data_IF_030401074409
#
_entry.id   IF_030401074409
#
_cell.length_a   1.000
_cell.length_b   1.000
_cell.length_c   1.000
_cell.angle_alpha   90.00
_cell.angle_beta   90.00
_cell.angle_gamma   90.00
#
_symmetry.space_group_name_H-M   'P 1'
#
loop_
_entity.id
_entity.type
_entity.pdbx_description
1 polymer ?
#
# COMPACT_ATOMS: atom_id res chain seq x y z
N UNK A 1 -29.32 -11.64 19.40
CA UNK A 1 -28.52 -10.80 18.53
C UNK A 1 -27.60 -9.57 18.70
N UNK A 2 -27.82 -8.83 19.76
CA UNK A 2 -27.23 -7.74 20.47
C UNK A 2 -25.64 -8.31 20.95
N UNK A 3 -25.36 -9.48 21.43
CA UNK A 3 -24.10 -10.38 21.98
C UNK A 3 -23.48 -10.46 20.84
N UNK A 4 -23.85 -11.18 19.72
CA UNK A 4 -22.97 -11.48 18.36
C UNK A 4 -22.60 -10.19 17.61
N UNK A 5 -23.49 -8.44 17.63
CA UNK A 5 -22.47 -7.40 17.06
C UNK A 5 -21.81 -6.98 18.25
N UNK A 6 -22.05 -7.42 19.71
CA UNK A 6 -21.27 -6.85 20.80
C UNK A 6 -19.92 -7.44 20.55
N UNK A 7 -19.87 -9.38 20.22
CA UNK A 7 -18.94 -10.16 20.00
C UNK A 7 -17.95 -9.24 18.31
N UNK A 8 -18.77 -9.22 17.78
CA UNK A 8 -18.36 -8.49 16.33
C UNK A 8 -17.10 -7.19 16.89
N UNK A 9 -17.79 -6.35 17.61
CA UNK A 9 -17.78 -4.68 17.42
C UNK A 9 -16.27 -5.15 19.10
N UNK A 10 -16.29 -5.84 19.57
CA UNK A 10 -15.31 -6.04 21.22
C UNK A 10 -13.63 -5.77 20.22
N UNK A 11 -13.23 -5.42 20.90
CA UNK A 11 -11.72 -4.61 20.83
C UNK A 11 -10.89 -6.47 21.48
N UNK A 12 -11.46 -6.33 22.42
CA UNK A 12 -10.63 -7.90 23.06
C UNK A 12 -10.89 -9.30 22.40
N UNK A 13 -11.63 -9.52 21.47
CA UNK A 13 -12.24 -10.73 21.08
C UNK A 13 -11.19 -11.19 19.79
N UNK A 14 -11.13 -12.95 20.06
CA UNK A 14 -9.79 -13.42 19.34
C UNK A 14 -10.42 -13.22 17.87
N UNK A 15 -9.20 -13.36 16.84
CA UNK A 15 -9.13 -12.86 15.40
C UNK A 15 -10.08 -14.44 14.91
N UNK A 16 -9.65 -15.63 15.60
CA UNK A 16 -10.84 -16.66 14.83
C UNK A 16 -12.25 -16.65 15.17
N UNK A 17 -12.29 -15.92 16.62
CA UNK A 17 -13.69 -15.80 16.90
C UNK A 17 -14.20 -15.10 16.25
N UNK A 18 -13.77 -14.00 15.69
CA UNK A 18 -14.53 -13.03 14.71
C UNK A 18 -14.44 -13.30 12.83
N UNK A 19 -13.78 -14.43 12.45
CA UNK A 19 -13.89 -14.90 11.33
C UNK A 19 -14.76 -16.28 11.04
N UNK A 20 -14.76 -17.33 12.79
CA UNK A 20 -16.25 -17.42 12.68
C UNK A 20 -17.82 -16.69 12.89
N UNK A 21 -17.73 -16.13 13.08
CA UNK A 21 -18.83 -15.04 13.54
C UNK A 21 -19.27 -14.05 12.35
N UNK A 22 -18.15 -13.78 10.99
CA UNK A 22 -18.39 -13.49 9.61
C UNK A 22 -18.59 -14.63 9.10
N UNK A 23 -18.07 -15.67 8.74
CA UNK A 23 -18.68 -17.02 8.71
C UNK A 23 -20.09 -17.31 8.84
N UNK A 24 -20.51 -16.84 9.88
CA UNK A 24 -21.64 -17.59 10.35
C UNK A 24 -22.84 -16.36 9.64
N UNK A 25 -21.92 -15.20 9.39
CA UNK A 25 -23.06 -13.96 8.78
C UNK A 25 -23.46 -14.14 7.81
N UNK A 26 -22.43 -14.34 6.76
CA UNK A 26 -22.25 -15.17 5.54
C UNK A 26 -23.31 -16.42 5.13
N UNK A 27 -23.15 -17.22 6.27
CA UNK A 27 -24.25 -18.58 5.64
C UNK A 27 -25.57 -18.32 6.63
N UNK A 28 -25.83 -17.32 7.36
CA UNK A 28 -27.33 -16.80 7.45
C UNK A 28 -27.73 -15.87 6.08
N UNK A 29 -26.87 -15.18 5.55
CA UNK A 29 -27.36 -14.30 4.44
C UNK A 29 -27.80 -15.34 3.24
N UNK A 30 -26.60 -16.62 2.92
CA UNK A 30 -27.38 -17.71 1.93
C UNK A 30 -28.15 -18.19 2.20
N UNK A 31 -28.82 -18.71 3.54
CA UNK A 31 -30.07 -19.47 4.28
C UNK A 31 -31.99 -17.86 3.61
N UNK A 32 -30.75 -16.87 3.47
CA UNK A 32 -31.97 -16.02 3.10
C UNK A 32 -33.01 -15.23 5.00
N UNK A 33 -31.66 -15.60 5.49
CA UNK A 33 -31.91 -15.22 7.31
C UNK A 33 -30.84 -14.56 7.84
N UNK A 34 -30.52 -13.29 6.68
CA UNK A 34 -29.22 -12.64 7.32
C UNK A 34 -29.63 -12.01 9.14
N UNK A 35 -28.33 -12.08 9.60
CA UNK A 35 -28.19 -10.98 11.04
C UNK A 35 -28.36 -10.06 10.87
N UNK A 36 -29.35 -9.27 12.01
CA UNK A 36 -29.76 -7.83 11.31
C UNK A 36 -28.75 -7.00 11.54
N UNK A 37 -27.36 -6.93 11.32
CA UNK A 37 -25.95 -6.11 11.48
C UNK A 37 -25.98 -5.62 10.07
N UNK A 38 -25.33 -4.60 10.16
CA UNK A 38 -25.54 -3.58 8.91
C UNK A 38 -24.10 -3.76 7.61
N UNK A 39 -24.65 -3.98 6.81
CA UNK A 39 -23.19 -4.47 5.77
C UNK A 39 -22.25 -3.44 6.40
N UNK A 40 -22.46 -2.50 6.28
CA UNK A 40 -21.16 -1.87 6.32
C UNK A 40 -20.23 -1.73 7.65
N UNK A 41 -20.77 -2.37 8.63
CA UNK A 41 -20.31 -2.61 10.31
C UNK A 41 -19.19 -3.79 9.61
N UNK A 42 -20.30 -4.94 8.90
CA UNK A 42 -19.42 -6.68 8.30
C UNK A 42 -18.79 -5.84 7.59
N UNK A 43 -18.54 -5.55 6.62
CA UNK A 43 -17.51 -5.20 5.74
C UNK A 43 -16.18 -4.30 6.97
N UNK A 44 -16.45 -3.57 7.10
CA UNK A 44 -15.42 -2.70 8.08
C UNK A 44 -14.75 -4.03 8.84
N UNK A 45 -15.12 -5.08 9.62
CA UNK A 45 -14.70 -5.74 10.56
C UNK A 45 -13.89 -7.00 9.43
N UNK A 46 -14.40 -7.04 8.18
CA UNK A 46 -13.69 -8.55 7.80
C UNK A 46 -12.60 -7.63 6.76
N UNK A 47 -12.86 -6.11 7.14
CA UNK A 47 -11.17 -5.53 6.36
C UNK A 47 -10.48 -5.40 7.71
N UNK A 48 -10.55 -5.59 8.94
CA UNK A 48 -10.05 -5.10 10.20
C UNK A 48 -8.96 -6.03 10.02
N UNK A 49 -9.65 -7.39 10.25
CA UNK A 49 -9.40 -8.96 10.49
C UNK A 49 -8.82 -9.90 8.81
N UNK A 50 -8.31 -8.97 8.00
CA UNK A 50 -8.32 -9.31 7.00
C UNK A 50 -8.81 -10.06 5.76
N UNK A 51 -10.46 -10.11 6.77
CA UNK A 51 -11.16 -11.56 5.26
C UNK A 51 -11.37 -10.57 4.32
N UNK A 52 -10.77 -10.25 3.23
CA UNK A 52 -10.98 -9.45 1.87
C UNK A 52 -11.97 -9.70 0.93
N UNK A 53 -12.27 -11.01 0.66
CA UNK A 53 -13.67 -11.48 0.33
C UNK A 53 -14.68 -11.36 0.83
N UNK A 54 -14.83 -11.67 2.10
CA UNK A 54 -16.02 -10.68 2.62
C UNK A 54 -15.96 -9.82 2.34
N UNK A 55 -15.07 -9.14 3.13
CA UNK A 55 -15.15 -7.55 3.03
C UNK A 55 -15.57 -7.27 1.38
N UNK A 56 -15.22 -7.15 0.11
CA UNK A 56 -15.87 -6.79 -0.81
C UNK A 56 -16.79 -7.61 -1.13
N UNK A 57 -17.38 -8.60 -0.49
CA UNK A 57 -19.07 -8.64 -0.64
C UNK A 57 -19.72 -7.98 -0.09
N UNK A 58 -19.87 -7.59 1.39
CA UNK A 58 -20.36 -6.55 1.97
C UNK A 58 -20.22 -5.44 1.71
N UNK A 59 -18.70 -4.90 1.09
CA UNK A 59 -18.86 -3.68 0.62
C UNK A 59 -19.28 -3.26 -0.86
N UNK A 60 -19.47 -4.46 -1.74
CA UNK A 60 -20.60 -4.31 -3.03
C UNK A 60 -21.86 -3.68 -2.32
N UNK A 61 -22.59 -4.86 -1.52
CA UNK A 61 -23.99 -4.33 -1.16
C UNK A 61 -24.10 -3.03 -0.37
N UNK A 62 -22.95 -2.54 0.42
CA UNK A 62 -23.15 -1.62 0.92
C UNK A 62 -22.90 -0.24 -0.14
N UNK A 63 -22.34 -0.58 -1.55
CA UNK A 63 -21.92 0.43 -2.70
C UNK A 63 -23.90 0.35 -2.92
N UNK A 64 -24.13 -0.59 -3.40
CA UNK A 64 -25.89 -0.96 -3.98
C UNK A 64 -26.62 -0.10 -3.22
N UNK A 65 -26.78 -0.05 -1.57
CA UNK A 65 -27.58 0.51 -1.16
C UNK A 65 -27.38 1.91 -0.82
N UNK A 66 -26.20 2.43 -0.57
CA UNK A 66 -25.70 3.57 -0.33
C UNK A 66 -23.99 4.11 -0.82
N UNK A 67 -24.14 4.17 -2.08
CA UNK A 67 -23.13 4.39 -2.85
C UNK A 67 -22.32 6.22 -2.17
N UNK A 68 -21.00 5.76 -2.00
CA UNK A 68 -20.34 7.12 -1.81
C UNK A 68 -18.86 7.22 -2.45
N UNK A 69 -18.27 7.81 -2.30
CA UNK A 69 -17.09 7.93 -2.44
C UNK A 69 -15.83 7.41 -1.61
N UNK A 70 -16.00 6.76 -0.35
CA UNK A 70 -15.32 6.34 0.50
C UNK A 70 -15.47 4.83 0.84
N UNK A 71 -16.79 4.02 0.25
CA UNK A 71 -17.04 2.64 -0.37
C UNK A 71 -16.34 2.53 -1.71
N UNK A 72 -15.98 3.51 -2.86
CA UNK A 72 -15.76 3.24 -3.62
C UNK A 72 -13.73 3.03 -3.56
N UNK A 73 -13.33 4.25 -2.56
CA UNK A 73 -11.99 4.19 -2.81
C UNK A 73 -11.76 2.31 -1.41
N UNK A 74 -12.71 2.19 -0.88
CA UNK A 74 -12.43 0.86 0.05
C UNK A 74 -12.33 -0.39 -0.77
N UNK A 75 -13.69 -0.46 -2.08
CA UNK A 75 -13.26 -1.36 -2.98
C UNK A 75 -12.61 -1.58 -3.77
N UNK A 76 -11.56 -0.59 -4.28
CA UNK A 76 -10.66 -0.45 -5.50
C UNK A 76 -9.03 -0.99 -4.16
N UNK A 77 -9.26 -0.88 -2.68
CA UNK A 77 -8.16 -1.06 -1.95
C UNK A 77 -8.64 -2.90 -1.82
N UNK A 78 -9.37 -3.24 -1.71
CA UNK A 78 -10.71 -4.73 -1.50
C UNK A 78 -9.38 -4.91 -2.49
N UNK A 79 -10.03 -4.86 -3.94
CA UNK A 79 -10.03 -5.40 -5.12
C UNK A 79 -8.11 -5.54 -5.82
N UNK A 80 -7.52 -4.74 -5.17
CA UNK A 80 -6.02 -4.65 -5.11
C UNK A 80 -5.32 -5.60 -4.77
N UNK A 81 -5.64 -5.93 -2.82
CA UNK A 81 -5.47 -6.50 -2.14
C UNK A 81 -5.72 -8.13 -2.94
N UNK A 82 -6.93 -8.19 -3.38
CA UNK A 82 -7.10 -9.28 -3.66
C UNK A 82 -6.70 -9.92 -5.11
N UNK A 83 -5.39 -8.89 -5.58
CA UNK A 83 -5.00 -9.07 -7.17
C UNK A 83 -5.76 -9.03 -8.27
N UNK A 84 -7.42 -8.57 -7.97
CA UNK A 84 -8.47 -8.54 -8.86
C UNK A 84 -8.02 -7.21 -9.62
N UNK A 85 -7.10 -6.81 -10.34
CA UNK A 85 -6.54 -5.58 -11.02
C UNK A 85 -7.85 -5.13 -11.97
N UNK A 86 -8.67 -5.87 -12.84
CA UNK A 86 -9.39 -5.40 -13.90
C UNK A 86 -10.80 -4.97 -12.86
N UNK A 87 -11.00 -5.52 -11.63
CA UNK A 87 -12.45 -5.32 -11.21
C UNK A 87 -12.36 -4.13 -10.47
N UNK A 88 -10.71 -3.83 -9.68
CA UNK A 88 -10.25 -2.53 -9.31
C UNK A 88 -10.45 -1.27 -10.38
N UNK A 89 -9.94 -1.57 -12.07
CA UNK A 89 -9.97 -0.58 -12.61
C UNK A 89 -11.65 -0.11 -12.90
N UNK A 90 -12.08 -1.40 -13.05
CA UNK A 90 -13.85 -1.16 -13.31
C UNK A 90 -14.42 0.20 -12.41
N UNK A 91 -14.01 -0.25 -11.29
CA UNK A 91 -14.10 0.31 -10.00
C UNK A 91 -14.00 1.82 -10.19
N UNK A 92 -13.04 2.14 -10.52
CA UNK A 92 -12.28 3.36 -11.05
C UNK A 92 -12.91 4.20 -11.80
N UNK A 93 -12.96 3.35 -12.67
CA UNK A 93 -13.83 3.89 -14.02
C UNK A 93 -15.10 4.38 -13.63
N UNK A 94 -16.28 3.59 -12.74
CA UNK A 94 -17.20 3.95 -12.47
C UNK A 94 -17.60 5.67 -11.26
N UNK A 95 -16.09 5.27 -10.62
CA UNK A 95 -15.91 6.02 -9.78
C UNK A 95 -16.00 7.50 -10.64
N UNK A 96 -15.21 7.91 -11.49
CA UNK A 96 -14.99 8.77 -12.36
C UNK A 96 -16.03 9.46 -13.08
N UNK A 97 -16.80 8.40 -13.34
CA UNK A 97 -17.83 9.03 -13.93
C UNK A 97 -19.29 9.47 -13.23
N UNK A 98 -19.28 9.17 -11.79
CA UNK A 98 -20.00 8.79 -10.94
C UNK A 98 -19.55 10.50 -10.10
N UNK A 99 -18.45 10.54 -9.68
CA UNK A 99 -17.80 11.57 -8.71
C UNK A 99 -16.82 12.37 -9.38
N UNK A 100 -16.85 13.40 -8.92
CA UNK A 100 -15.73 14.56 -9.02
C UNK A 100 -14.47 14.71 -8.29
N UNK A 101 -13.56 13.24 -8.92
CA UNK A 101 -12.55 12.89 -7.93
C UNK A 101 -11.60 13.65 -8.48
N UNK A 102 -11.01 14.33 -7.11
CA UNK A 102 -10.06 15.39 -7.21
C UNK A 102 -8.38 14.38 -6.95
N UNK A 103 -8.37 13.08 -6.38
CA UNK A 103 -7.43 12.53 -6.32
C UNK A 103 -7.28 11.24 -7.25
N UNK A 104 -7.06 11.42 -8.37
CA UNK A 104 -7.02 10.23 -9.66
C UNK A 104 -5.48 9.71 -9.27
N UNK A 105 -4.12 10.81 -9.22
CA UNK A 105 -3.23 10.01 -9.33
C UNK A 105 -2.96 9.33 -7.88
N UNK A 106 -3.15 9.27 -6.94
CA UNK A 106 -3.37 8.23 -6.07
C UNK A 106 -3.94 6.47 -6.18
N UNK A 107 -5.20 6.89 -6.62
CA UNK A 107 -5.52 5.77 -7.31
C UNK A 107 -5.34 4.80 -8.71
N UNK A 108 -4.33 5.79 -9.43
CA UNK A 108 -3.60 5.38 -10.57
C UNK A 108 -2.22 4.76 -9.66
N UNK A 109 -1.52 4.84 -8.75
CA UNK A 109 -0.47 4.56 -7.95
C UNK A 109 -0.81 3.10 -6.94
N UNK A 110 -1.91 3.28 -6.56
CA UNK A 110 -2.38 1.94 -6.19
C UNK A 110 -2.92 0.84 -6.73
N UNK A 111 -3.74 1.27 -7.76
CA UNK A 111 -3.36 -0.04 -8.81
C UNK A 111 -2.32 -0.44 -9.89
N UNK A 112 -1.06 -0.03 -9.30
CA UNK A 112 0.07 -0.14 -10.14
C UNK A 112 0.24 -0.17 -11.49
N UNK A 113 -0.75 1.30 -11.79
CA UNK A 113 -0.64 1.88 -12.83
C UNK A 113 0.40 3.06 -13.08
N UNK A 114 1.47 2.72 -13.09
CA UNK A 114 2.30 4.03 -12.53
C UNK A 114 2.70 5.04 -13.74
N UNK A 115 2.68 4.50 -15.03
CA UNK A 115 2.26 5.60 -16.37
C UNK A 115 0.99 6.83 -16.26
N UNK A 116 0.28 5.73 -16.11
CA UNK A 116 -1.16 6.85 -16.08
C UNK A 116 -1.02 7.85 -14.56
N UNK A 117 -0.65 7.50 -13.47
CA UNK A 117 -0.25 8.09 -12.65
C UNK A 117 0.89 9.15 -12.47
N UNK A 118 1.83 8.92 -13.49
CA UNK A 118 3.03 9.71 -13.71
C UNK A 118 1.83 10.90 -14.40
N UNK A 119 1.15 10.24 -15.33
CA UNK A 119 0.68 11.75 -16.69
C UNK A 119 -0.20 12.56 -15.42
N UNK A 120 -0.88 11.98 -14.65
CA UNK A 120 -2.27 13.08 -13.81
C UNK A 120 -0.85 13.07 -12.57
N UNK A 121 0.09 13.32 -12.21
CA UNK A 121 0.91 14.44 -11.51
C UNK A 121 2.04 15.39 -12.22
N UNK A 122 1.95 15.23 -13.31
CA UNK A 122 2.89 15.81 -14.19
C UNK A 122 1.71 17.08 -14.88
N UNK A 123 0.45 16.84 -14.92
CA UNK A 123 -0.42 17.90 -14.94
C UNK A 123 -1.22 18.74 -14.20
N UNK A 124 -0.96 17.89 -13.02
CA UNK A 124 -1.13 18.48 -11.14
C UNK A 124 0.10 19.69 -11.03
N UNK A 125 1.58 19.18 -11.37
CA UNK A 125 2.62 19.48 -11.01
C UNK A 125 2.74 21.07 -11.65
N UNK A 126 1.62 21.16 -13.48
CA UNK A 126 1.56 22.34 -13.95
C UNK A 126 0.64 23.59 -13.24
N UNK A 127 -0.35 22.81 -12.34
CA UNK A 127 -0.67 23.77 -11.59
C UNK A 127 0.10 24.18 -10.52
N UNK A 128 0.61 23.73 -9.73
CA UNK A 128 1.39 23.52 -8.23
C UNK A 128 2.49 22.77 -8.72
N UNK A 129 4.03 23.80 -9.00
CA UNK A 129 5.29 22.83 -9.58
C UNK A 129 5.47 22.55 -8.44
N UNK A 130 5.54 23.10 -7.00
CA UNK A 130 6.05 23.09 -5.79
C UNK A 130 5.76 22.22 -4.89
N UNK A 131 4.40 21.65 -5.10
CA UNK A 131 4.16 20.63 -3.98
C UNK A 131 4.68 19.57 -3.80
N UNK A 132 4.83 19.62 -2.64
CA UNK A 132 5.84 18.37 -1.94
C UNK A 132 5.15 17.08 -2.43
N UNK A 133 3.73 16.58 -2.18
CA UNK A 133 3.03 15.44 -3.01
C UNK A 133 3.08 15.02 -4.12
N UNK A 134 2.79 16.11 -5.12
CA UNK A 134 3.55 16.22 -5.87
C UNK A 134 4.54 15.44 -6.54
N UNK A 135 5.55 16.07 -6.04
CA UNK A 135 6.96 15.95 -6.31
C UNK A 135 7.73 14.71 -5.74
N UNK A 136 7.04 14.29 -4.97
CA UNK A 136 7.22 12.47 -4.46
C UNK A 136 6.44 11.65 -4.74
N UNK A 137 5.08 12.28 -5.41
CA UNK A 137 4.46 10.98 -5.94
C UNK A 137 5.03 10.48 -7.61
N UNK A 138 5.38 11.96 -8.10
CA UNK A 138 6.06 11.74 -9.61
C UNK A 138 8.01 11.03 -9.46
N UNK A 139 8.42 10.95 -8.40
CA UNK A 139 9.14 10.13 -7.92
C UNK A 139 8.87 9.14 -7.55
N UNK A 140 7.84 8.52 -6.42
CA UNK A 140 7.50 7.48 -6.96
C UNK A 140 7.01 6.43 -8.22
N UNK A 141 6.42 7.13 -9.26
CA UNK A 141 5.75 6.66 -10.65
C UNK A 141 7.17 6.35 -11.53
N UNK A 142 8.58 7.07 -11.34
CA UNK A 142 9.55 7.00 -12.07
C UNK A 142 10.63 5.76 -11.33
N UNK A 143 10.75 5.70 -10.26
CA UNK A 143 10.82 4.80 -9.26
C UNK A 143 10.35 3.53 -9.71
N UNK A 144 9.08 3.26 -9.40
CA UNK A 144 8.77 2.15 -9.94
C UNK A 144 8.50 1.95 -11.52
N UNK A 145 8.64 2.86 -12.37
CA UNK A 145 8.53 2.49 -14.09
C UNK A 145 10.17 2.38 -14.21
N UNK A 146 11.81 2.35 -13.01
CA UNK A 146 12.60 2.24 -13.67
C UNK A 146 13.55 3.46 -14.47
N UNK A 147 12.41 4.61 -14.91
CA UNK A 147 13.27 5.59 -15.39
C UNK A 147 14.64 6.37 -14.40
N UNK A 148 15.65 5.64 -14.32
CA UNK A 148 16.76 5.90 -12.82
C UNK A 148 17.35 7.80 -13.36
N UNK A 149 17.13 7.75 -14.89
CA UNK A 149 18.50 9.17 -15.09
C UNK A 149 17.04 10.32 -14.70
N UNK A 150 16.00 10.13 -14.61
CA UNK A 150 15.07 11.41 -14.45
C UNK A 150 14.64 11.48 -13.54
N UNK A 151 14.59 10.23 -12.49
CA UNK A 151 14.55 10.42 -11.34
C UNK A 151 15.95 10.73 -10.08
N UNK A 152 17.00 10.36 -11.32
CA UNK A 152 18.12 10.93 -10.35
C UNK A 152 17.88 12.76 -10.45
N UNK A 153 17.63 12.92 -11.79
CA UNK A 153 17.48 14.83 -12.18
C UNK A 153 16.39 15.37 -11.08
N UNK A 154 15.72 14.62 -11.09
CA UNK A 154 14.36 14.83 -10.20
C UNK A 154 14.63 14.87 -8.58
N UNK A 155 15.64 14.09 -8.19
CA UNK A 155 16.19 14.42 -6.48
C UNK A 155 17.27 14.98 -6.66
N UNK A 156 18.32 15.81 -7.26
CA UNK A 156 19.33 16.25 -7.37
C UNK A 156 18.34 18.34 -7.53
N UNK A 157 17.11 18.16 -7.83
CA UNK A 157 16.06 19.17 -8.03
C UNK A 157 15.61 19.59 -6.64
N UNK A 158 15.22 18.81 -5.98
CA UNK A 158 14.27 18.66 -4.71
C UNK A 158 15.37 18.17 -4.34
N UNK A 159 15.98 17.79 -3.79
CA UNK A 159 16.55 17.40 -2.18
C UNK A 159 17.38 18.75 -1.55
N UNK A 160 17.63 19.87 -1.96
CA UNK A 160 18.27 20.75 -1.73
C UNK A 160 17.15 21.76 -0.72
N UNK A 161 16.01 21.74 -1.47
CA UNK A 161 14.62 22.48 -0.47
C UNK A 161 13.74 21.83 -0.16
N UNK A 162 13.95 20.41 0.01
CA UNK A 162 13.26 19.25 0.73
C UNK A 162 13.82 19.48 2.23
N UNK A 163 12.50 19.47 3.17
CA UNK A 163 12.29 19.30 4.30
C UNK A 163 13.15 17.84 5.09
N UNK A 164 13.37 17.64 6.34
CA UNK A 164 14.00 17.07 7.23
C UNK A 164 12.61 15.13 6.77
N UNK A 165 11.67 15.87 6.55
CA UNK A 165 10.51 14.23 6.82
C UNK A 165 10.54 13.97 4.84
N UNK A 166 10.85 15.39 4.58
CA UNK A 166 10.42 14.65 2.46
C UNK A 166 11.73 14.01 2.33
N UNK A 167 13.28 14.26 3.14
CA UNK A 167 14.14 13.72 2.60
C UNK A 167 14.05 12.15 2.94
N UNK A 168 13.69 12.03 4.08
CA UNK A 168 13.35 10.84 4.49
C UNK A 168 12.54 9.90 3.69
N UNK A 169 11.81 10.34 2.79
CA UNK A 169 10.81 10.08 1.76
C UNK A 169 11.52 9.70 0.40
N UNK A 170 12.37 10.74 0.11
CA UNK A 170 12.91 10.43 -1.09
C UNK A 170 14.31 10.01 -0.89
N UNK A 171 14.81 9.48 0.39
CA UNK A 171 16.15 8.68 0.12
C UNK A 171 16.37 7.30 -0.19
N UNK A 172 14.92 6.81 0.00
CA UNK A 172 14.62 4.99 -0.59
C UNK A 172 14.94 5.51 -2.29
N UNK A 173 14.14 6.04 -2.38
CA UNK A 173 14.28 6.04 -3.93
C UNK A 173 15.62 6.72 -4.78
N UNK A 174 16.03 7.78 -4.10
CA UNK A 174 17.66 8.05 -4.58
C UNK A 174 18.31 7.45 -4.80
N UNK A 175 18.47 6.68 -3.09
CA UNK A 175 19.21 5.42 -3.08
C UNK A 175 19.57 4.66 -3.98
N UNK A 176 18.03 3.99 -4.87
CA UNK A 176 17.70 3.01 -6.02
C UNK A 176 18.27 3.62 -6.91
N UNK A 177 17.82 4.98 -7.71
CA UNK A 177 18.24 5.02 -8.94
C UNK A 177 19.82 5.86 -9.06
N UNK A 178 20.83 6.14 -7.59
CA UNK A 178 22.38 6.12 -7.39
C UNK A 178 23.18 4.76 -7.69
N UNK A 179 21.97 3.78 -6.72
CA UNK A 179 22.40 2.50 -6.86
C UNK A 179 22.66 1.88 -8.79
N UNK A 180 21.45 2.05 -9.55
CA UNK A 180 21.38 1.87 -11.03
C UNK A 180 22.50 2.97 -11.44
N UNK A 181 22.48 3.98 -11.34
CA UNK A 181 23.13 5.14 -12.29
C UNK A 181 24.80 4.05 -12.03
N UNK A 182 25.30 3.59 -10.81
CA UNK A 182 26.03 3.17 -10.67
C UNK A 182 27.07 4.72 -9.50
N UNK A 183 26.06 5.52 -8.88
CA UNK A 183 26.95 6.56 -8.28
C UNK A 183 27.12 6.13 -6.54
N UNK A 184 27.94 5.28 -6.04
CA UNK A 184 28.16 5.00 -4.95
C UNK A 184 28.28 6.15 -3.46
N UNK A 185 28.84 7.45 -4.15
CA UNK A 185 29.03 8.39 -3.19
C UNK A 185 27.84 8.58 -3.06
N UNK A 186 27.20 9.28 -4.02
CA UNK A 186 25.72 9.93 -3.59
C UNK A 186 24.53 8.88 -2.68
N UNK A 187 24.92 7.34 -3.66
CA UNK A 187 24.12 6.44 -2.68
C UNK A 187 24.47 6.32 -1.38
N UNK A 188 25.63 6.48 -0.68
CA UNK A 188 25.99 6.22 0.57
C UNK A 188 25.81 7.48 1.41
N UNK A 189 25.39 8.74 0.98
CA UNK A 189 24.82 9.79 1.66
C UNK A 189 23.38 9.83 1.88
N UNK A 190 22.71 9.24 0.64
CA UNK A 190 21.12 8.96 0.82
C UNK A 190 21.15 7.85 1.72
N UNK A 191 22.23 7.01 1.73
CA UNK A 191 21.48 5.78 2.62
C UNK A 191 21.50 6.26 4.33
N UNK A 192 22.27 7.60 4.35
CA UNK A 192 22.73 8.34 5.83
C UNK A 192 20.94 9.03 6.22
N UNK A 193 20.48 9.46 5.26
CA UNK A 193 19.37 10.05 5.39
C UNK A 193 18.10 8.86 5.85
N UNK A 194 17.82 7.49 5.28
CA UNK A 194 17.12 6.54 5.91
C UNK A 194 16.86 6.07 7.19
N UNK A 195 15.70 6.02 7.74
CA UNK A 195 15.51 5.99 9.19
C UNK A 195 16.54 4.52 9.10
N UNK A 196 16.88 4.55 10.56
CA UNK A 196 17.72 3.52 10.89
C UNK A 196 17.14 1.88 11.14
N UNK A 197 15.78 2.16 11.55
CA UNK A 197 15.24 0.92 11.15
C UNK A 197 14.61 0.56 10.28
N UNK A 198 15.06 0.89 8.90
CA UNK A 198 14.02 1.20 7.77
C UNK A 198 14.29 -0.53 7.30
N UNK A 199 14.21 -1.44 6.70
CA UNK A 199 14.28 -2.75 5.97
C UNK A 199 15.57 -2.38 4.65
N UNK A 200 14.63 -0.93 4.16
CA UNK A 200 15.53 -0.55 2.67
C UNK A 200 16.70 0.21 3.63
N UNK A 201 16.98 0.84 4.53
CA UNK A 201 18.40 0.96 5.07
C UNK A 201 19.10 -0.29 5.26
N UNK A 202 18.85 -1.42 5.49
CA UNK A 202 19.99 -2.22 6.10
C UNK A 202 20.10 -3.16 4.69
N UNK A 203 19.27 -2.95 3.35
CA UNK A 203 19.23 -3.22 2.55
C UNK A 203 19.91 -2.52 1.53
N UNK A 204 20.31 -1.30 1.04
CA UNK A 204 21.31 -0.54 0.36
C UNK A 204 22.38 -0.73 1.06
N UNK A 205 22.75 -0.54 2.77
CA UNK A 205 24.24 -0.54 3.31
C UNK A 205 24.70 -1.90 2.95
N UNK A 206 23.65 -3.40 2.59
CA UNK A 206 24.11 -4.80 2.57
C UNK A 206 24.72 -4.65 0.65
N UNK A 207 24.20 -3.83 -0.30
CA UNK A 207 24.99 -3.62 -1.53
C UNK A 207 26.03 -3.00 -1.25
N UNK A 208 26.46 -1.66 -1.03
CA UNK A 208 27.34 -0.69 -0.34
C UNK A 208 28.67 -1.73 -0.42
N UNK A 209 27.96 -2.00 0.92
CA UNK A 209 29.14 -3.14 1.81
C UNK A 209 29.56 -4.25 0.49
N UNK A 210 28.81 -4.92 -0.14
CA UNK A 210 29.37 -5.78 -1.09
C UNK A 210 30.12 -5.33 -2.30
N UNK A 211 29.81 -3.76 -3.02
CA UNK A 211 30.53 -3.49 -3.82
C UNK A 211 32.21 -2.57 -3.41
N UNK A 212 32.06 -2.69 -1.70
CA UNK A 212 33.45 -2.20 -1.15
C UNK A 212 34.16 -3.34 -0.72
N UNK A 213 33.70 -4.40 -1.41
CA UNK A 213 34.58 -6.15 -0.63
C UNK A 213 34.26 -6.43 0.48
N UNK A 214 33.21 -5.62 1.54
CA UNK A 214 32.98 -6.30 2.87
C UNK A 214 31.58 -7.11 2.72
N UNK A 215 32.53 -8.07 2.56
CA UNK A 215 31.26 -9.42 2.86
C UNK A 215 30.80 -9.48 4.18
N UNK A 216 31.85 -9.30 5.29
CA UNK A 216 31.18 -10.23 6.50
C UNK A 216 30.24 -9.37 7.07
N UNK A 217 29.85 -7.74 6.88
CA UNK A 217 29.66 -6.23 6.82
C UNK A 217 28.15 -6.52 6.26
N UNK A 218 27.69 -7.05 5.32
CA UNK A 218 27.17 -7.07 3.89
C UNK A 218 26.38 -7.85 5.00
N UNK A 219 26.71 -9.36 5.21
CA UNK A 219 26.04 -10.73 6.13
C UNK A 219 25.31 -9.70 7.09
N UNK A 220 25.80 -9.25 8.21
CA UNK A 220 25.05 -8.37 8.42
C UNK A 220 24.11 -7.82 8.70
N UNK A 221 24.30 -7.22 7.52
CA UNK A 221 23.39 -6.02 7.06
C UNK A 221 22.03 -6.94 6.80
N UNK A 222 22.29 -7.81 5.76
CA UNK A 222 21.73 -9.01 5.52
C UNK A 222 20.65 -9.57 5.91
N UNK A 223 21.21 -10.28 7.26
CA UNK A 223 20.62 -10.85 8.68
C UNK A 223 19.28 -9.41 9.44
N UNK A 224 20.02 -8.16 9.49
CA UNK A 224 18.95 -7.27 9.90
C UNK A 224 18.22 -6.76 8.99
N UNK A 225 18.28 -7.19 8.18
CA UNK A 225 17.17 -6.25 6.63
C UNK A 225 15.98 -7.41 6.86
N UNK A 226 16.79 -9.07 6.82
CA UNK A 226 15.64 -10.39 6.92
C UNK A 226 14.50 -9.58 8.37
N UNK A 227 15.46 -9.80 9.24
CA UNK A 227 14.47 -9.42 10.47
C UNK A 227 13.70 -8.63 10.96
N UNK A 228 14.16 -6.90 9.77
CA UNK A 228 12.70 -6.66 9.73
C UNK A 228 11.96 -6.50 8.91
N UNK A 229 12.06 -7.24 7.98
CA UNK A 229 10.85 -7.99 7.05
C UNK A 229 10.16 -9.03 7.29
N UNK A 230 10.83 -10.05 8.49
CA UNK A 230 9.78 -10.79 9.50
C UNK A 230 8.54 -10.88 9.51
N UNK A 231 8.13 -9.74 10.66
CA UNK A 231 6.83 -9.37 10.91
C UNK A 231 6.05 -9.27 9.90
N UNK A 232 6.20 -8.11 8.79
CA UNK A 232 5.57 -8.52 7.68
C UNK A 232 5.45 -9.86 6.52
N UNK A 233 6.05 -10.17 6.54
CA UNK A 233 6.52 -11.73 6.16
C UNK A 233 5.23 -12.48 6.74
N UNK A 234 5.56 -12.95 7.71
CA UNK A 234 4.48 -13.75 8.92
C UNK A 234 3.11 -13.19 8.78
N UNK A 235 3.03 -12.15 8.44
CA UNK A 235 1.74 -11.94 8.47
C UNK A 235 1.11 -12.24 6.79
N UNK A 236 1.63 -12.14 5.90
CA UNK A 236 1.03 -12.71 4.46
C UNK A 236 1.28 -14.25 4.55
N UNK A 237 2.04 -15.17 5.37
CA UNK A 237 2.02 -16.26 5.71
C UNK A 237 0.51 -16.76 6.09
N UNK A 238 0.34 -16.17 7.62
CA UNK A 238 -0.80 -16.34 8.28
C UNK A 238 -2.23 -15.82 6.86
N UNK A 239 -2.27 -14.94 6.18
CA UNK A 239 -3.25 -14.65 5.32
C UNK A 239 -3.19 -16.43 4.07
N UNK A 240 -2.02 -16.80 3.60
CA UNK A 240 -1.77 -18.10 2.88
C UNK A 240 -2.21 -19.06 3.51
N UNK A 241 -1.74 -19.38 4.68
CA UNK A 241 -2.68 -20.73 5.38
C UNK A 241 -4.38 -20.96 5.21
N UNK A 242 -4.74 -19.90 5.24
CA UNK A 242 -6.32 -19.43 5.56
C UNK A 242 -6.83 -19.84 3.87
N UNK A 243 -6.04 -19.42 2.68
CA UNK A 243 -6.51 -19.87 1.52
C UNK A 243 -6.18 -21.34 1.11
N UNK A 244 -5.31 -22.09 1.69
CA UNK A 244 -4.93 -23.63 1.20
C UNK A 244 -6.14 -24.32 2.02
N UNK A 245 -6.75 -24.32 2.18
CA UNK A 245 -8.15 -25.20 3.38
C UNK A 245 -9.35 -25.00 2.74
N UNK A 246 -9.42 -24.43 1.39
CA UNK A 246 -10.89 -24.50 0.65
C UNK A 246 -10.70 -25.08 -0.60
#
# INVERSE_FOLDING_TARGET
>A
MRAIEFAITSTTAPSDLIHRLLNLAEFMEHEEKPLPIEHRTLGEYAMKYMAYAKALHYKELEYFSESSPAVIETLISINTRLQQHDAAWGTLLTAREQYDVTKHEEWYERLGRWQEALVAYERKAELDPMAPDVQIGRMKCLHALGEWDQLAAQVEENWSNANHEERREIAPMAAAAAWSLNEWDSMENYIATIKADSPDRAFYRAILSVHQNQFPKALVHIARARDLLEPELTSFVGEGYGRSYR
#
